data_IF_242239370815
#
_entry.id   IF_242239370815
#
_cell.length_a   1.000
_cell.length_b   1.000
_cell.length_c   1.000
_cell.angle_alpha   90.00
_cell.angle_beta   90.00
_cell.angle_gamma   90.00
#
_symmetry.space_group_name_H-M   'P 1'
#
loop_
_entity.id
_entity.type
_entity.pdbx_description
1 polymer ?
#
# COMPACT_ATOMS: atom_id res chain seq x y z
N UNK A 1 11.68 -65.87 -30.89
CA UNK A 1 10.91 -64.72 -30.22
C UNK A 1 10.31 -65.18 -28.67
N UNK A 2 11.59 -64.22 -28.48
CA UNK A 2 11.43 -64.70 -26.57
C UNK A 2 11.03 -63.77 -25.99
N UNK A 3 10.12 -64.66 -25.08
CA UNK A 3 9.05 -63.60 -23.98
C UNK A 3 9.83 -63.75 -22.75
N UNK A 4 10.94 -62.85 -22.37
CA UNK A 4 11.81 -62.62 -21.43
C UNK A 4 12.17 -61.36 -20.73
N UNK A 5 12.08 -60.62 -21.54
CA UNK A 5 12.17 -59.22 -21.57
C UNK A 5 10.90 -58.44 -21.35
N UNK A 6 9.65 -58.65 -20.86
CA UNK A 6 8.44 -57.64 -20.59
C UNK A 6 8.27 -57.80 -19.19
N UNK A 7 9.03 -58.49 -18.32
CA UNK A 7 8.84 -58.51 -16.55
C UNK A 7 9.85 -57.67 -15.92
N UNK A 8 10.59 -56.04 -15.92
CA UNK A 8 11.06 -55.63 -15.30
C UNK A 8 10.87 -54.20 -15.52
N UNK A 9 9.31 -53.74 -15.66
CA UNK A 9 8.84 -52.38 -15.94
C UNK A 9 7.78 -52.05 -14.13
N UNK A 10 7.61 -53.05 -13.32
CA UNK A 10 6.88 -52.80 -12.39
C UNK A 10 7.41 -52.95 -11.38
N UNK A 11 8.56 -53.16 -10.61
CA UNK A 11 9.26 -52.88 -8.90
C UNK A 11 10.06 -51.23 -8.86
N UNK A 12 9.45 -50.38 -8.59
CA UNK A 12 10.29 -49.63 -8.19
C UNK A 12 9.33 -47.88 -7.77
N UNK A 13 7.95 -48.04 -7.52
CA UNK A 13 7.24 -46.92 -7.89
C UNK A 13 6.32 -47.24 -6.37
N UNK A 14 6.89 -47.06 -5.17
CA UNK A 14 5.92 -47.36 -4.15
C UNK A 14 6.96 -46.97 -2.63
N UNK A 15 7.72 -45.62 -2.71
CA UNK A 15 8.57 -44.99 -1.40
C UNK A 15 8.49 -43.71 -1.74
N UNK A 16 7.43 -42.95 -1.71
CA UNK A 16 7.46 -41.16 -1.58
C UNK A 16 6.21 -40.65 -2.05
N UNK A 17 5.19 -41.21 -1.25
CA UNK A 17 3.54 -40.40 -1.29
C UNK A 17 2.87 -40.81 0.13
N UNK A 18 3.43 -40.32 0.92
CA UNK A 18 2.86 -40.53 2.66
C UNK A 18 3.22 -39.22 3.29
N UNK A 19 3.19 -37.93 3.14
CA UNK A 19 3.04 -36.96 3.90
C UNK A 19 1.85 -36.34 3.69
N UNK A 20 0.62 -36.03 2.59
CA UNK A 20 -0.28 -35.70 2.20
C UNK A 20 -1.35 -35.87 2.83
N UNK A 21 -1.66 -37.08 2.61
CA UNK A 21 -3.04 -38.59 2.80
C UNK A 21 -3.20 -37.89 4.48
N UNK A 22 -2.14 -38.44 5.31
CA UNK A 22 -2.48 -38.10 6.41
C UNK A 22 -2.74 -36.50 7.07
N UNK A 23 -2.41 -36.07 6.54
CA UNK A 23 -2.37 -34.33 6.85
C UNK A 23 -3.87 -34.26 6.13
N UNK A 24 -4.31 -34.66 5.22
CA UNK A 24 -5.81 -34.38 4.64
C UNK A 24 -7.02 -34.87 5.13
N UNK A 25 -6.80 -36.24 5.83
CA UNK A 25 -7.46 -36.83 6.62
C UNK A 25 -7.96 -36.41 7.97
N UNK A 26 -7.06 -36.29 8.41
CA UNK A 26 -6.90 -35.22 9.92
C UNK A 26 -8.18 -33.73 9.83
N UNK A 27 -7.52 -33.11 8.74
CA UNK A 27 -8.25 -31.54 8.39
C UNK A 27 -9.29 -32.22 8.04
N UNK A 28 -9.79 -33.11 7.45
CA UNK A 28 -11.42 -33.06 7.39
C UNK A 28 -11.74 -33.70 9.01
N UNK A 29 -11.53 -34.48 9.24
CA UNK A 29 -12.06 -35.28 10.46
C UNK A 29 -12.20 -34.01 12.02
N UNK A 30 -11.37 -33.09 11.67
CA UNK A 30 -11.10 -32.05 12.72
C UNK A 30 -12.53 -31.19 12.36
N UNK A 31 -13.25 -30.98 11.44
CA UNK A 31 -14.33 -30.18 10.64
C UNK A 31 -15.53 -31.17 10.59
N UNK A 32 -15.75 -32.16 11.48
CA UNK A 32 -16.22 -33.07 10.98
C UNK A 32 -17.13 -33.50 12.81
N UNK A 33 -16.60 -33.12 14.02
CA UNK A 33 -17.26 -33.18 15.40
C UNK A 33 -16.37 -34.01 16.32
N UNK A 34 -15.00 -34.30 15.95
CA UNK A 34 -14.53 -34.82 17.65
C UNK A 34 -13.06 -34.07 18.25
N UNK A 35 -13.41 -32.93 19.12
CA UNK A 35 -12.82 -31.90 19.12
C UNK A 35 -11.89 -32.35 20.40
N UNK A 36 -11.92 -33.89 21.20
CA UNK A 36 -11.23 -33.67 22.59
C UNK A 36 -10.23 -33.91 22.74
N UNK A 37 -9.40 -34.40 21.31
CA UNK A 37 -8.15 -35.05 21.34
C UNK A 37 -6.87 -34.07 20.57
N UNK A 38 -7.81 -32.63 20.84
CA UNK A 38 -6.74 -31.43 20.01
C UNK A 38 -5.49 -30.85 20.76
N UNK A 39 -4.26 -31.55 20.50
CA UNK A 39 -3.14 -29.99 20.70
C UNK A 39 -3.07 -28.23 21.11
N UNK A 40 -3.19 -28.31 22.21
CA UNK A 40 -3.56 -27.00 22.79
C UNK A 40 -2.56 -26.44 22.64
N UNK A 41 -2.73 -25.08 21.82
CA UNK A 41 -1.45 -23.89 21.71
C UNK A 41 -1.11 -23.00 22.91
N UNK A 42 -0.08 -22.62 23.60
CA UNK A 42 0.16 -22.02 24.99
C UNK A 42 -0.50 -20.67 24.68
N UNK A 43 -1.56 -20.09 25.55
CA UNK A 43 -1.83 -18.96 26.04
C UNK A 43 -1.05 -17.75 24.94
N UNK A 44 0.28 -17.09 25.77
CA UNK A 44 1.05 -16.76 25.23
C UNK A 44 1.03 -16.17 23.54
N UNK A 45 1.57 -17.69 23.14
CA UNK A 45 1.31 -17.85 21.67
C UNK A 45 0.35 -17.30 21.16
N UNK A 46 -1.02 -17.71 21.51
CA UNK A 46 -2.44 -17.28 21.01
C UNK A 46 -2.56 -15.82 20.99
N UNK A 47 -2.13 -15.06 21.82
CA UNK A 47 -2.45 -13.75 21.90
C UNK A 47 -1.08 -13.23 21.22
N UNK A 48 -0.13 -13.50 20.93
CA UNK A 48 1.20 -12.90 19.74
C UNK A 48 0.21 -13.19 18.82
N UNK A 49 0.17 -14.18 18.34
CA UNK A 49 -0.92 -14.48 17.00
C UNK A 49 -1.82 -13.23 16.70
N UNK A 50 -2.97 -12.87 17.91
CA UNK A 50 -4.13 -12.12 17.68
C UNK A 50 -3.34 -10.45 17.83
N UNK A 51 -2.32 -10.46 18.33
CA UNK A 51 -1.55 -8.81 17.80
C UNK A 51 -0.80 -9.16 16.68
N UNK A 52 -0.41 -9.89 15.97
CA UNK A 52 0.45 -9.91 15.04
C UNK A 52 -0.73 -9.79 13.73
N UNK A 53 -1.79 -10.45 13.92
CA UNK A 53 -2.85 -10.34 13.44
C UNK A 53 -3.28 -9.02 12.81
N UNK A 54 -4.05 -8.38 14.05
CA UNK A 54 -4.09 -7.22 14.42
C UNK A 54 -3.30 -5.76 13.58
N UNK A 55 -1.51 -6.24 13.99
CA UNK A 55 -0.15 -5.25 13.17
C UNK A 55 -1.27 -5.70 11.66
N UNK A 56 -1.33 -6.59 11.32
CA UNK A 56 -1.66 -7.15 9.72
C UNK A 56 -2.56 -6.27 9.03
N UNK A 57 -3.51 -6.44 9.98
CA UNK A 57 -4.87 -5.39 9.69
C UNK A 57 -4.70 -3.84 9.37
N UNK A 58 -3.94 -3.59 10.60
CA UNK A 58 -3.44 -2.09 10.88
C UNK A 58 -2.54 -1.84 9.51
N UNK A 59 -1.50 -2.48 8.81
CA UNK A 59 -1.07 -2.32 7.68
C UNK A 59 -2.11 -1.63 6.67
N UNK A 60 -2.94 -3.17 6.09
CA UNK A 60 -3.58 -3.22 5.39
C UNK A 60 -4.89 -1.83 4.99
N UNK A 61 -5.31 -1.50 5.86
CA UNK A 61 -6.22 -0.37 6.44
C UNK A 61 -5.46 0.73 5.57
N UNK A 62 -4.55 1.32 6.66
CA UNK A 62 -3.76 2.64 6.01
C UNK A 62 -3.43 2.58 4.89
N UNK A 63 -2.79 1.28 4.19
CA UNK A 63 -2.39 1.65 2.40
C UNK A 63 -3.81 1.85 1.19
N UNK A 64 -4.81 1.00 2.23
CA UNK A 64 -5.83 0.97 1.44
C UNK A 64 -6.72 2.58 1.29
N UNK A 65 -5.59 3.68 1.84
CA UNK A 65 -5.99 4.94 1.70
C UNK A 65 -5.10 5.79 1.35
N UNK A 66 -3.67 5.16 1.61
CA UNK A 66 -2.57 6.09 1.45
C UNK A 66 -1.93 5.46 -0.01
N UNK A 67 -1.92 4.79 -0.55
CA UNK A 67 -1.64 4.16 -1.53
C UNK A 67 -2.48 5.16 -2.88
N UNK A 68 -3.02 5.94 -2.26
CA UNK A 68 -3.73 7.22 -3.35
C UNK A 68 -2.72 8.08 -3.46
N UNK A 69 -1.59 8.31 -2.77
CA UNK A 69 -0.70 9.31 -3.19
C UNK A 69 0.52 8.70 -4.10
N UNK A 70 0.51 7.44 -4.36
CA UNK A 70 1.06 6.62 -5.46
C UNK A 70 0.30 7.38 -6.90
N UNK A 71 -0.85 7.95 -6.83
CA UNK A 71 -1.57 7.98 -8.24
C UNK A 71 -1.70 9.86 -8.45
N UNK A 72 -0.67 10.68 -9.19
CA UNK A 72 -1.10 11.52 -9.30
C UNK A 72 -2.04 12.56 -9.46
N UNK A 73 -3.01 12.27 -10.08
CA UNK A 73 -4.26 12.69 -10.38
C UNK A 73 -5.32 12.23 -9.31
N UNK A 74 -4.90 12.24 -7.81
CA UNK A 74 -5.99 11.72 -7.29
C UNK A 74 -6.80 12.46 -6.30
N UNK A 75 -6.15 14.11 -6.40
CA UNK A 75 -7.20 14.84 -6.17
C UNK A 75 -8.06 15.48 -7.29
N UNK A 76 -7.91 15.28 -8.53
CA UNK A 76 -8.06 15.59 -9.88
C UNK A 76 -9.64 15.52 -10.12
N UNK A 77 -10.04 16.63 -10.55
CA UNK A 77 -11.65 16.49 -11.02
C UNK A 77 -11.86 15.47 -12.20
N UNK A 78 -13.24 15.05 -11.67
CA UNK A 78 -12.92 13.76 -12.87
C UNK A 78 -13.68 14.58 -14.30
N UNK A 79 -14.52 15.78 -14.40
CA UNK A 79 -15.03 16.25 -14.80
C UNK A 79 -14.48 17.35 -15.57
N UNK A 80 -13.20 17.88 -15.34
CA UNK A 80 -12.43 18.53 -16.29
C UNK A 80 -12.00 18.03 -17.72
N UNK A 81 -12.58 18.62 -18.65
CA UNK A 81 -12.32 18.14 -19.68
C UNK A 81 -10.86 19.79 -20.65
N UNK A 82 -9.72 19.16 -20.43
CA UNK A 82 -8.89 19.79 -20.66
C UNK A 82 -8.43 19.81 -22.16
N UNK A 83 -7.92 20.65 -22.65
CA UNK A 83 -7.55 21.35 -23.96
C UNK A 83 -5.83 20.41 -24.19
N UNK A 84 -5.47 19.96 -24.77
CA UNK A 84 -4.20 19.35 -25.23
C UNK A 84 -3.02 20.50 -25.26
N UNK A 85 -3.45 21.75 -25.75
CA UNK A 85 -2.93 22.80 -25.84
C UNK A 85 -2.27 23.72 -24.17
N UNK A 86 -3.18 23.53 -23.66
CA UNK A 86 -3.09 23.69 -21.97
C UNK A 86 -1.88 22.83 -21.25
N UNK A 87 -2.01 21.46 -21.54
CA UNK A 87 -0.95 20.41 -20.63
C UNK A 87 0.09 20.81 -21.30
N UNK A 88 0.74 21.17 -22.34
CA UNK A 88 2.04 21.36 -23.17
C UNK A 88 3.17 22.16 -22.05
N UNK A 89 2.72 22.90 -21.45
CA UNK A 89 3.82 24.19 -20.50
C UNK A 89 3.27 24.15 -19.27
N UNK A 90 3.81 24.56 -18.47
CA UNK A 90 3.89 25.03 -17.00
C UNK A 90 3.05 26.24 -16.95
N UNK A 91 2.39 26.77 -15.78
CA UNK A 91 2.11 28.02 -15.86
C UNK A 91 3.39 28.93 -15.98
N UNK A 92 4.34 28.82 -15.10
CA UNK A 92 5.68 29.70 -15.06
C UNK A 92 5.93 29.68 -16.45
N UNK A 93 6.53 28.89 -16.88
CA UNK A 93 6.85 28.99 -18.55
C UNK A 93 5.80 30.46 -19.47
N UNK A 94 4.61 29.75 -19.12
CA UNK A 94 3.77 30.37 -20.02
C UNK A 94 3.96 31.89 -19.71
N UNK A 95 4.22 32.31 -18.05
CA UNK A 95 4.13 33.96 -17.41
C UNK A 95 5.66 34.50 -18.60
N UNK A 96 6.42 33.69 -17.87
CA UNK A 96 7.67 34.07 -18.70
C UNK A 96 7.71 34.16 -20.02
N UNK A 97 7.25 33.78 -20.87
CA UNK A 97 7.19 33.78 -22.23
C UNK A 97 5.76 34.93 -22.42
N UNK A 98 5.11 35.11 -22.27
CA UNK A 98 4.82 36.35 -21.97
C UNK A 98 4.93 37.87 -21.65
N UNK A 99 5.41 37.11 -20.69
CA UNK A 99 6.12 39.08 -19.97
C UNK A 99 7.73 39.36 -20.75
N UNK A 100 7.79 38.14 -21.77
CA UNK A 100 9.18 38.66 -22.88
C UNK A 100 8.67 39.08 -24.21
N UNK A 101 7.38 38.96 -24.49
CA UNK A 101 6.36 38.87 -25.58
C UNK A 101 6.38 40.60 -26.01
N UNK A 102 6.55 41.47 -27.05
CA UNK A 102 6.72 43.15 -27.28
C UNK A 102 5.28 43.05 -28.11
N UNK A 103 4.80 41.87 -28.38
CA UNK A 103 3.32 41.70 -29.65
C UNK A 103 2.47 40.91 -28.81
N UNK A 104 0.84 41.12 -29.32
CA UNK A 104 0.08 40.10 -29.25
C UNK A 104 0.48 38.89 -30.21
N UNK A 105 0.72 39.36 -31.59
CA UNK A 105 1.48 37.81 -32.27
C UNK A 105 2.24 37.16 -32.02
N UNK A 106 3.40 37.94 -31.18
CA UNK A 106 4.95 37.24 -30.82
C UNK A 106 3.94 36.07 -29.66
N UNK A 107 3.22 36.94 -28.61
CA UNK A 107 2.77 35.99 -27.52
C UNK A 107 1.80 35.03 -28.01
N UNK A 108 0.93 34.87 -29.06
CA UNK A 108 0.33 34.30 -29.45
C UNK A 108 1.36 32.94 -30.55
N UNK A 109 2.53 33.26 -30.73
CA UNK A 109 3.40 32.46 -31.43
C UNK A 109 4.42 31.59 -30.50
N UNK A 110 4.25 32.50 -28.90
CA UNK A 110 5.30 31.63 -28.10
C UNK A 110 4.17 30.41 -27.37
N UNK A 111 3.21 30.52 -27.71
CA UNK A 111 2.09 30.26 -26.68
C UNK A 111 1.52 28.90 -27.38
N UNK A 112 1.61 28.49 -28.72
CA UNK A 112 1.09 27.80 -29.74
C UNK A 112 2.51 26.83 -29.92
N UNK A 113 3.83 27.63 -29.62
CA UNK A 113 5.18 26.48 -30.16
C UNK A 113 5.32 25.23 -29.53
N UNK A 114 5.77 24.38 -30.04
CA UNK A 114 5.81 22.86 -29.47
C UNK A 114 6.42 22.69 -28.33
N UNK A 115 6.04 22.32 -26.97
CA UNK A 115 6.64 22.27 -25.81
C UNK A 115 8.36 21.78 -26.17
N UNK A 116 8.90 22.05 -25.05
CA UNK A 116 9.79 21.16 -24.83
C UNK A 116 10.40 20.94 -23.44
N UNK A 117 9.44 21.36 -22.79
CA UNK A 117 9.66 21.21 -21.22
C UNK A 117 8.45 19.49 -20.91
N UNK A 118 8.63 18.83 -19.69
CA UNK A 118 7.69 17.59 -18.99
C UNK A 118 6.10 18.27 -19.16
N UNK A 119 5.35 16.84 -19.86
CA UNK A 119 3.96 17.53 -19.33
C UNK A 119 3.68 18.06 -17.96
N UNK A 120 2.55 18.84 -17.92
CA UNK A 120 2.16 19.65 -16.99
C UNK A 120 1.45 18.64 -16.08
N UNK A 121 1.91 18.72 -14.41
CA UNK A 121 1.50 17.72 -13.56
C UNK A 121 0.05 17.71 -13.79
N UNK A 122 -0.87 16.87 -13.58
CA UNK A 122 -2.29 16.53 -13.32
C UNK A 122 -2.47 16.50 -11.51
N UNK A 123 -2.42 18.02 -11.00
CA UNK A 123 -2.65 17.73 -8.98
C UNK A 123 -4.03 18.70 -9.75
N UNK A 124 -4.75 19.06 -8.57
CA UNK A 124 -6.04 20.19 -8.22
C UNK A 124 -5.44 21.25 -8.96
N UNK A 125 -4.07 22.02 -7.89
CA UNK A 125 -3.59 22.80 -7.50
C UNK A 125 -3.21 23.13 -8.61
N UNK A 126 -2.46 22.52 -9.92
CA UNK A 126 -2.07 22.94 -11.05
C UNK A 126 -3.28 23.11 -12.40
N UNK A 127 -4.42 22.48 -12.09
CA UNK A 127 -5.90 22.86 -12.73
C UNK A 127 -5.92 24.37 -12.19
N UNK A 128 -6.40 24.51 -11.14
CA UNK A 128 -6.73 25.89 -10.72
C UNK A 128 -5.57 27.12 -11.11
N UNK A 129 -4.60 26.95 -11.15
CA UNK A 129 -3.69 27.46 -11.73
C UNK A 129 -3.39 27.56 -13.32
N UNK A 130 -4.08 26.64 -14.17
CA UNK A 130 -4.43 26.48 -15.49
C UNK A 130 -5.42 27.36 -15.78
N UNK A 131 -6.62 27.35 -14.72
CA UNK A 131 -7.88 27.85 -14.49
C UNK A 131 -7.29 29.63 -14.47
N UNK A 132 -7.01 30.31 -13.65
CA UNK A 132 -6.69 31.35 -13.22
C UNK A 132 -5.72 32.27 -14.43
N UNK A 133 -4.60 31.43 -14.89
CA UNK A 133 -4.12 31.70 -16.20
C UNK A 133 -4.83 32.12 -17.17
N UNK A 134 -5.76 31.34 -17.87
CA UNK A 134 -6.52 31.16 -18.88
C UNK A 134 -7.49 32.42 -18.95
N UNK A 135 -8.06 32.56 -17.88
CA UNK A 135 -8.92 33.78 -17.25
C UNK A 135 -8.22 35.21 -17.29
N UNK A 136 -6.99 34.56 -16.76
CA UNK A 136 -6.56 36.36 -16.80
C UNK A 136 -6.30 36.58 -18.23
N UNK A 137 -5.61 36.21 -19.29
CA UNK A 137 -5.41 36.24 -20.40
C UNK A 137 -6.72 36.88 -20.77
N UNK A 138 -8.14 35.67 -20.67
CA UNK A 138 -9.31 36.47 -21.39
C UNK A 138 -9.82 37.94 -21.25
N UNK A 139 -9.67 38.41 -19.85
CA UNK A 139 -9.32 39.52 -19.57
C UNK A 139 -8.39 40.85 -20.23
N UNK A 140 -7.36 40.57 -20.41
CA UNK A 140 -6.21 41.16 -20.86
C UNK A 140 -6.24 41.18 -21.95
N UNK A 141 -7.02 40.08 -22.87
CA UNK A 141 -7.59 40.38 -24.17
C UNK A 141 -8.55 41.14 -24.68
N UNK A 142 -9.54 41.72 -24.18
CA UNK A 142 -10.62 42.17 -23.98
C UNK A 142 -10.57 43.83 -23.57
N UNK A 143 -9.41 43.86 -22.79
CA UNK A 143 -8.82 45.20 -22.79
C UNK A 143 -8.17 46.12 -23.47
N UNK A 144 -9.03 46.83 -23.76
CA UNK A 144 -8.91 47.72 -25.06
C UNK A 144 -8.46 49.16 -24.38
N UNK A 145 -8.53 49.19 -23.30
CA UNK A 145 -8.43 50.64 -22.57
C UNK A 145 -6.84 50.98 -22.47
N UNK A 146 -5.64 49.96 -22.12
CA UNK A 146 -4.49 50.38 -22.51
C UNK A 146 -4.21 50.25 -20.48
N UNK A 147 -5.07 50.23 -19.45
CA UNK A 147 -4.89 50.47 -18.32
C UNK A 147 -4.90 48.56 -17.79
N UNK A 148 -3.98 48.53 -16.96
CA UNK A 148 -3.72 46.92 -16.22
C UNK A 148 -5.35 46.61 -15.66
N UNK A 149 -6.07 45.36 -15.79
CA UNK A 149 -6.91 45.15 -15.33
C UNK A 149 -6.75 44.66 -13.81
N UNK A 150 -7.10 45.00 -12.43
CA UNK A 150 -6.30 44.18 -11.51
C UNK A 150 -6.83 43.13 -11.15
N UNK A 151 -8.30 42.61 -11.67
CA UNK A 151 -8.64 41.11 -11.70
C UNK A 151 -7.60 40.10 -12.26
N UNK A 152 -7.39 40.48 -13.87
CA UNK A 152 -6.25 39.46 -14.74
C UNK A 152 -4.93 39.84 -13.77
N UNK A 153 -4.16 40.77 -13.53
CA UNK A 153 -3.38 41.03 -12.17
C UNK A 153 -3.05 39.78 -11.57
N UNK A 154 -4.29 39.91 -10.61
CA UNK A 154 -4.84 39.09 -9.34
C UNK A 154 -4.49 37.88 -9.66
N UNK A 155 -5.48 36.89 -10.77
CA UNK A 155 -5.46 35.74 -11.44
C UNK A 155 -4.16 35.34 -11.41
N UNK A 156 -3.39 35.70 -12.73
CA UNK A 156 -2.04 35.66 -12.94
C UNK A 156 -1.34 35.62 -11.80
N UNK A 157 -1.22 36.68 -10.32
CA UNK A 157 0.10 35.96 -9.49
C UNK A 157 -0.85 34.52 -9.09
N UNK A 158 -2.44 35.16 -8.28
CA UNK A 158 -2.53 33.51 -8.02
C UNK A 158 -2.35 32.08 -8.76
N UNK A 159 -2.53 32.21 -9.98
CA UNK A 159 -1.89 30.86 -10.76
C UNK A 159 -0.84 30.85 -10.50
N UNK A 160 0.92 31.38 -10.57
CA UNK A 160 1.99 31.25 -10.16
C UNK A 160 2.20 30.69 -8.58
N UNK A 161 1.11 31.55 -7.53
CA UNK A 161 0.76 30.76 -6.33
C UNK A 161 0.69 29.26 -6.42
N UNK A 162 -0.45 28.99 -6.58
CA UNK A 162 -1.12 27.71 -7.11
C UNK A 162 0.08 26.71 -7.60
N UNK A 163 0.82 27.43 -8.84
CA UNK A 163 1.75 26.64 -9.02
C UNK A 163 2.59 26.08 -8.42
N UNK A 164 3.36 26.80 -7.70
CA UNK A 164 4.10 26.37 -6.64
C UNK A 164 3.48 25.78 -5.31
N UNK A 165 2.65 25.66 -4.99
CA UNK A 165 1.76 24.41 -3.97
C UNK A 165 1.39 23.83 -4.86
N UNK A 166 1.42 23.22 -5.96
CA UNK A 166 1.06 22.43 -6.97
C UNK A 166 2.39 21.46 -7.19
N UNK A 167 3.62 21.82 -6.93
CA UNK A 167 5.04 21.44 -6.78
C UNK A 167 5.52 20.64 -5.42
N UNK A 168 5.07 21.84 -4.26
CA UNK A 168 5.32 21.45 -3.17
C UNK A 168 4.22 20.22 -2.86
N UNK A 169 3.33 19.71 -3.41
CA UNK A 169 2.08 18.77 -3.33
C UNK A 169 2.75 17.44 -3.90
N UNK A 170 3.73 17.84 -5.20
CA UNK A 170 4.42 16.76 -5.67
C UNK A 170 5.56 16.53 -4.69
N UNK A 171 6.08 17.35 -4.26
CA UNK A 171 7.25 16.61 -3.33
C UNK A 171 6.95 15.79 -2.18
N UNK A 172 5.81 15.87 -1.53
CA UNK A 172 5.39 15.48 -0.38
C UNK A 172 4.74 14.02 -0.79
N UNK A 173 4.22 13.96 -2.21
CA UNK A 173 3.85 12.68 -2.62
C UNK A 173 5.17 12.16 -2.97
N UNK A 174 5.88 11.98 -3.62
CA UNK A 174 7.40 11.87 -3.45
C UNK A 174 7.99 10.85 -2.05
N UNK A 175 8.11 11.75 -1.47
CA UNK A 175 8.51 11.40 -0.04
C UNK A 175 7.48 10.59 0.70
N UNK A 176 6.06 10.58 0.80
CA UNK A 176 5.37 9.88 1.02
C UNK A 176 5.44 8.44 0.03
N UNK A 177 5.77 8.55 -0.50
CA UNK A 177 5.99 7.12 -1.66
C UNK A 177 7.22 6.47 -1.11
N UNK A 178 8.23 6.81 -1.17
CA UNK A 178 9.83 7.04 -0.76
C UNK A 178 9.92 6.26 0.67
N UNK A 179 9.08 6.91 1.79
CA UNK A 179 9.98 6.62 2.71
C UNK A 179 8.95 6.35 3.50
N UNK A 180 7.22 6.29 3.43
CA UNK A 180 6.24 5.80 4.20
C UNK A 180 5.52 4.60 3.48
N UNK A 181 4.92 4.58 2.10
CA UNK A 181 4.34 3.48 1.78
C UNK A 181 5.38 2.63 1.54
N UNK A 182 6.57 2.49 0.74
CA UNK A 182 7.93 1.21 0.69
C UNK A 182 8.08 0.72 1.95
N UNK A 183 8.27 1.42 2.60
CA UNK A 183 8.63 0.95 4.56
C UNK A 183 7.33 0.31 4.85
N UNK A 184 6.35 1.13 5.22
CA UNK A 184 5.12 0.33 5.87
C UNK A 184 4.38 -1.28 4.35
N UNK A 185 5.03 -1.26 2.84
CA UNK A 185 4.41 -2.42 2.45
C UNK A 185 5.40 -3.60 2.31
N UNK A 186 7.01 -3.01 3.17
CA UNK A 186 8.24 -4.00 3.22
C UNK A 186 7.55 -4.89 4.68
N UNK A 187 7.30 -4.10 5.85
CA UNK A 187 6.47 -4.32 6.93
C UNK A 187 5.54 -5.90 6.11
N UNK A 188 4.72 -5.17 5.85
CA UNK A 188 3.31 -6.14 5.33
C UNK A 188 3.75 -7.18 4.31
N UNK A 189 4.81 -7.16 3.42
CA UNK A 189 4.55 -7.80 2.55
C UNK A 189 6.02 -9.04 3.01
N UNK A 190 7.11 -8.98 3.89
CA UNK A 190 7.71 -9.68 4.39
C UNK A 190 7.79 -9.97 5.47
N UNK A 191 7.93 -9.13 6.47
CA UNK A 191 8.07 -9.18 8.22
C UNK A 191 7.02 -10.04 8.53
N UNK A 192 5.70 -9.34 8.18
CA UNK A 192 4.11 -10.22 8.22
C UNK A 192 4.41 -11.91 7.74
N UNK A 193 5.03 -11.99 6.95
CA UNK A 193 5.13 -12.89 6.08
C UNK A 193 6.26 -14.19 6.90
N UNK A 194 6.85 -14.06 7.47
CA UNK A 194 7.64 -14.73 8.03
C UNK A 194 6.84 -15.09 9.33
N UNK A 195 5.90 -14.22 9.86
CA UNK A 195 5.73 -14.63 10.99
C UNK A 195 4.14 -15.37 10.87
N UNK A 196 3.76 -15.50 9.30
CA UNK A 196 2.18 -15.98 8.70
C UNK A 196 3.19 -17.63 8.43
N UNK A 197 4.13 -17.77 7.69
CA UNK A 197 5.39 -18.86 7.58
C UNK A 197 5.32 -19.91 8.63
N UNK A 198 5.93 -18.96 9.98
CA UNK A 198 6.16 -20.08 10.92
C UNK A 198 5.44 -20.25 11.79
N UNK A 199 3.73 -19.51 12.10
CA UNK A 199 2.08 -19.82 12.15
C UNK A 199 1.90 -21.68 11.45
N UNK A 200 2.00 -21.12 10.25
CA UNK A 200 1.75 -22.53 9.46
C UNK A 200 2.80 -23.73 10.02
N UNK A 201 4.14 -23.46 10.06
CA UNK A 201 5.00 -24.48 10.29
C UNK A 201 4.58 -24.71 11.88
N UNK A 202 3.65 -24.50 13.12
CA UNK A 202 3.29 -24.79 14.33
C UNK A 202 1.91 -25.60 14.15
N UNK A 203 1.47 -25.08 13.43
CA UNK A 203 -0.13 -25.35 12.33
C UNK A 203 0.20 -27.15 11.98
N UNK A 204 1.47 -27.29 11.24
CA UNK A 204 1.49 -28.27 10.69
C UNK A 204 2.26 -29.39 11.83
N UNK A 205 3.37 -29.09 12.66
CA UNK A 205 4.04 -29.78 13.56
C UNK A 205 2.65 -30.28 14.79
N UNK A 206 1.64 -29.17 14.83
CA UNK A 206 0.51 -29.73 15.94
C UNK A 206 -0.16 -30.77 15.47
N UNK A 207 -0.41 -30.72 13.83
CA UNK A 207 -1.31 -31.62 13.44
C UNK A 207 -0.03 -33.00 13.57
N UNK A 208 0.64 -32.72 12.80
CA UNK A 208 1.81 -34.16 13.04
C UNK A 208 1.84 -35.06 14.41
N UNK A 209 1.89 -33.92 15.54
CA UNK A 209 1.67 -34.36 17.13
C UNK A 209 0.61 -34.99 17.20
N UNK A 210 -0.55 -34.41 16.84
CA UNK A 210 -2.33 -35.02 16.67
C UNK A 210 -2.48 -36.61 16.07
N UNK A 211 -1.92 -36.37 15.11
CA UNK A 211 -1.59 -37.90 13.77
C UNK A 211 -0.86 -39.07 14.81
N UNK A 212 0.09 -38.73 15.24
CA UNK A 212 1.27 -39.55 16.05
C UNK A 212 0.22 -40.49 17.15
N UNK A 213 -0.16 -39.17 17.68
CA UNK A 213 -0.88 -39.44 19.11
C UNK A 213 -2.29 -40.69 18.76
N UNK A 214 -3.07 -40.67 17.41
CA UNK A 214 -4.16 -41.17 17.30
C UNK A 214 -3.67 -42.49 17.19
N UNK A 215 -2.50 -42.44 15.96
CA UNK A 215 -2.12 -43.96 15.74
C UNK A 215 -1.46 -44.90 16.95
N UNK A 216 -0.92 -44.01 17.46
CA UNK A 216 -0.50 -44.94 18.91
C UNK A 216 -1.98 -45.41 19.71
N UNK A 217 -2.98 -44.77 19.75
CA UNK A 217 -3.80 -44.88 20.35
C UNK A 217 -4.78 -45.85 19.80
N UNK A 218 -4.71 -46.02 18.54
CA UNK A 218 -5.46 -46.93 17.59
C UNK A 218 -4.49 -48.10 16.49
N UNK A 219 -4.07 -48.51 17.10
CA UNK A 219 -2.47 -49.73 16.45
C UNK A 219 -3.23 -50.41 15.57
N UNK A 220 -5.00 -51.10 15.73
CA UNK A 220 -5.77 -51.79 15.41
C UNK A 220 -6.64 -51.52 14.67
N UNK A 221 -6.71 -50.72 13.56
CA UNK A 221 -7.99 -50.89 12.33
C UNK A 221 -7.73 -52.38 11.46
N UNK A 222 -9.11 -53.00 11.88
CA UNK A 222 -8.65 -54.21 11.24
C UNK A 222 -10.38 -54.32 10.81
N UNK A 223 -10.34 -54.94 8.97
CA UNK A 223 -11.40 -54.78 8.12
C UNK A 223 -12.44 -55.89 8.86
N UNK A 224 -13.91 -55.77 8.69
CA UNK A 224 -14.58 -56.82 9.59
C UNK A 224 -14.31 -57.49 8.43
N UNK A 225 -14.02 -58.48 8.79
CA UNK A 225 -14.25 -59.93 8.07
C UNK A 225 -12.65 -60.96 8.21
N UNK A 226 -11.56 -59.76 8.25
CA UNK A 226 -10.04 -60.36 8.81
C UNK A 226 -9.76 -61.08 9.99
N UNK A 227 -9.62 -62.19 10.10
CA UNK A 227 -9.07 -62.81 11.29
C UNK A 227 -8.30 -61.75 11.85
N UNK A 228 -7.81 -61.54 12.97
CA UNK A 228 -6.98 -60.84 13.78
C UNK A 228 -5.71 -61.33 13.83
N UNK A 229 -4.78 -61.10 13.59
CA UNK A 229 -3.17 -61.69 13.09
C UNK A 229 -2.81 -62.08 15.24
N UNK A 230 -2.64 -63.26 15.03
CA UNK A 230 -1.95 -63.96 16.50
C UNK A 230 -0.54 -62.95 16.92
N UNK A 231 -0.69 -61.89 17.40
CA UNK A 231 -0.42 -60.79 17.68
C UNK A 231 0.42 -61.51 18.79
N UNK A 232 1.99 -62.14 18.42
CA UNK A 232 3.13 -62.28 19.52
C UNK A 232 3.64 -61.11 20.29
N UNK A 233 3.31 -61.56 21.55
CA UNK A 233 3.55 -60.31 22.70
C UNK A 233 4.86 -59.11 22.40
N UNK A 234 5.91 -59.62 22.06
CA UNK A 234 6.73 -59.36 21.55
C UNK A 234 6.90 -58.22 20.63
N UNK A 235 6.12 -58.55 19.18
CA UNK A 235 5.77 -57.68 17.97
C UNK A 235 4.86 -56.35 18.60
N UNK A 236 4.15 -56.77 19.38
CA UNK A 236 3.10 -55.55 20.34
C UNK A 236 4.31 -54.53 21.46
N UNK A 237 5.26 -55.05 21.94
CA UNK A 237 5.93 -53.95 22.74
C UNK A 237 6.97 -53.61 21.31
N UNK A 238 7.52 -54.31 20.38
CA UNK A 238 8.38 -53.55 19.47
C UNK A 238 7.52 -52.05 18.71
N UNK A 239 6.22 -52.36 18.43
CA UNK A 239 5.38 -51.35 17.99
C UNK A 239 5.06 -50.22 18.46
N UNK A 240 4.79 -50.64 20.19
CA UNK A 240 4.51 -49.41 21.34
C UNK A 240 5.94 -48.76 21.32
N UNK A 241 6.67 -49.16 21.62
CA UNK A 241 7.99 -48.41 21.71
C UNK A 241 8.39 -47.36 20.23
N UNK A 242 8.10 -47.73 19.51
CA UNK A 242 8.61 -46.98 18.33
C UNK A 242 7.15 -45.74 18.03
N UNK A 243 6.21 -45.95 18.29
CA UNK A 243 5.18 -45.35 18.34
C UNK A 243 5.53 -44.74 19.32
N UNK A 244 5.88 -44.67 20.69
CA UNK A 244 6.46 -43.39 21.36
C UNK A 244 7.86 -42.70 21.36
N UNK A 245 8.72 -43.44 20.65
CA UNK A 245 9.74 -42.23 19.52
C UNK A 245 9.24 -41.57 18.75
N UNK A 246 8.32 -41.82 17.90
CA UNK A 246 7.50 -40.99 16.83
C UNK A 246 6.81 -40.17 17.58
N UNK A 247 5.76 -40.20 18.60
CA UNK A 247 5.31 -39.12 19.61
C UNK A 247 6.52 -37.88 20.44
N UNK A 248 6.88 -38.53 20.87
CA UNK A 248 8.51 -37.80 21.08
C UNK A 248 9.04 -36.96 20.35
N UNK A 249 9.58 -37.18 19.20
CA UNK A 249 10.30 -36.48 17.95
C UNK A 249 9.14 -35.28 17.62
N UNK A 250 7.34 -35.74 17.22
CA UNK A 250 6.54 -34.81 16.97
C UNK A 250 6.11 -33.62 17.89
N UNK A 251 6.38 -34.48 19.20
CA UNK A 251 6.35 -33.00 20.86
C UNK A 251 7.82 -31.99 20.38
N UNK A 252 8.83 -32.74 20.73
CA UNK A 252 10.07 -32.29 19.88
C UNK A 252 9.82 -30.88 19.19
N UNK A 253 9.54 -31.26 17.69
CA UNK A 253 9.22 -30.30 16.75
C UNK A 253 7.86 -29.66 16.69
N UNK A 254 7.08 -29.94 17.64
CA UNK A 254 6.19 -28.78 18.21
C UNK A 254 6.89 -27.49 18.79
N UNK A 255 7.46 -28.31 19.70
CA UNK A 255 7.71 -27.13 20.91
C UNK A 255 8.87 -26.34 20.22
N UNK A 256 9.54 -26.69 19.45
CA UNK A 256 10.57 -25.98 18.67
C UNK A 256 9.91 -25.18 17.91
N UNK A 257 9.06 -25.55 16.74
CA UNK A 257 8.22 -24.54 15.75
C UNK A 257 7.74 -23.62 16.88
N UNK A 258 7.02 -23.64 17.72
CA UNK A 258 6.17 -23.13 18.64
C UNK A 258 7.37 -21.72 19.19
N UNK A 259 8.43 -22.31 19.94
CA UNK A 259 9.62 -21.37 19.76
C UNK A 259 10.08 -20.49 19.32
N UNK A 260 10.53 -20.84 18.21
CA UNK A 260 10.91 -20.47 16.49
C UNK A 260 9.63 -18.98 16.26
N UNK A 261 8.12 -19.52 16.31
CA UNK A 261 7.42 -19.18 15.94
C UNK A 261 7.10 -17.31 17.25
N UNK A 262 7.29 -17.80 18.06
CA UNK A 262 7.50 -16.46 19.47
C UNK A 262 8.36 -15.60 19.26
N UNK A 263 9.43 -16.01 18.90
CA UNK A 263 10.42 -15.26 18.41
C UNK A 263 10.30 -14.65 17.18
N UNK A 264 9.79 -14.99 16.31
CA UNK A 264 9.71 -14.42 14.99
C UNK A 264 8.74 -13.59 15.57
N UNK A 265 7.30 -13.74 16.00
CA UNK A 265 6.16 -12.79 16.14
C UNK A 265 6.57 -11.77 16.86
N UNK A 266 6.97 -12.09 17.90
CA UNK A 266 7.73 -10.74 18.49
C UNK A 266 8.81 -9.92 18.03
N UNK A 267 9.85 -10.22 17.42
CA UNK A 267 10.59 -9.43 16.77
C UNK A 267 9.61 -8.54 15.44
N UNK A 268 8.37 -9.09 14.97
CA UNK A 268 7.94 -8.33 14.07
C UNK A 268 7.03 -7.24 14.75
N UNK A 269 6.47 -7.65 15.78
CA UNK A 269 5.58 -6.37 17.03
C UNK A 269 7.05 -5.68 17.45
N UNK A 270 7.85 -5.87 17.90
CA UNK A 270 8.51 -4.85 18.61
C UNK A 270 9.36 -4.11 17.59
N UNK A 271 9.38 -4.42 16.15
CA UNK A 271 10.75 -3.86 15.36
C UNK A 271 9.93 -1.98 15.01
N UNK A 272 10.42 -1.37 15.31
CA UNK A 272 10.37 0.43 15.59
C UNK A 272 9.90 0.81 14.23
N UNK A 273 10.26 -0.29 12.99
CA UNK A 273 9.49 0.68 11.58
C UNK A 273 8.16 1.38 11.45
N UNK A 274 7.16 0.41 11.80
CA UNK A 274 6.34 1.22 11.50
C UNK A 274 6.10 3.00 11.99
N UNK A 275 6.31 2.85 13.46
CA UNK A 275 6.46 4.48 14.22
C UNK A 275 7.17 5.30 13.12
N UNK A 276 8.48 4.49 12.47
CA UNK A 276 9.25 5.67 12.04
C UNK A 276 8.79 5.65 11.02
N UNK A 277 7.84 5.23 10.04
CA UNK A 277 7.44 5.00 8.63
C UNK A 277 6.27 6.10 8.80
N UNK A 278 5.89 5.71 10.15
CA UNK A 278 4.45 6.68 9.92
C UNK A 278 4.56 8.36 10.91
N UNK A 279 6.15 8.69 11.16
CA UNK A 279 6.69 10.00 11.56
C UNK A 279 6.99 10.40 9.89
N UNK A 280 7.54 9.82 9.28
CA UNK A 280 7.98 10.06 7.72
C UNK A 280 6.41 11.15 6.99
N UNK A 281 5.69 10.07 7.03
CA UNK A 281 4.36 10.77 6.52
C UNK A 281 3.91 12.14 7.16
N UNK A 282 3.68 11.95 8.78
CA UNK A 282 3.51 13.01 9.28
C UNK A 282 4.57 14.82 8.83
N UNK A 283 5.93 14.01 8.85
CA UNK A 283 7.06 15.01 8.48
C UNK A 283 6.85 15.53 6.93
N UNK A 284 6.49 14.59 5.82
CA UNK A 284 5.85 14.98 4.63
C UNK A 284 4.67 15.96 4.56
N UNK A 285 3.36 15.72 5.41
CA UNK A 285 2.66 16.37 5.19
C UNK A 285 2.72 17.92 5.86
N UNK A 286 3.52 17.95 6.68
CA UNK A 286 4.04 18.82 7.73
C UNK A 286 4.56 19.53 6.39
N UNK A 287 5.53 19.28 5.75
CA UNK A 287 6.52 20.19 5.38
C UNK A 287 5.62 20.74 3.82
N UNK A 288 4.65 20.20 3.78
CA UNK A 288 3.55 20.62 2.06
C UNK A 288 2.82 21.51 3.05
N UNK A 289 2.41 21.42 4.01
CA UNK A 289 1.15 22.70 4.75
C UNK A 289 1.62 23.60 5.22
N UNK A 290 3.32 23.77 5.40
CA UNK A 290 3.72 24.58 5.81
C UNK A 290 4.02 25.54 4.82
N UNK A 291 4.88 25.33 3.21
CA UNK A 291 5.15 25.38 2.19
C UNK A 291 3.76 26.12 1.25
N UNK A 292 2.73 25.48 1.62
CA UNK A 292 1.84 25.79 1.13
C UNK A 292 0.87 27.05 1.68
N UNK A 293 1.06 27.21 2.92
CA UNK A 293 0.82 28.44 3.98
C UNK A 293 1.77 29.70 3.39
N UNK A 294 3.24 29.55 3.33
CA UNK A 294 4.19 30.48 3.47
C UNK A 294 3.59 31.12 1.98
N UNK A 295 3.20 30.12 0.71
CA UNK A 295 3.03 30.59 -0.51
C UNK A 295 1.78 31.80 -0.07
N UNK A 296 0.55 30.86 -0.11
CA UNK A 296 -0.39 31.51 -0.05
C UNK A 296 -0.36 33.28 0.95
N UNK A 297 0.44 32.69 2.28
CA UNK A 297 0.55 34.13 3.04
C UNK A 297 1.42 35.26 2.09
N UNK A 298 1.86 34.92 1.51
CA UNK A 298 2.78 36.12 0.70
C UNK A 298 2.07 36.63 0.04
N UNK A 299 1.19 35.79 -1.08
CA UNK A 299 0.30 36.09 -2.16
C UNK A 299 -1.29 37.18 -1.69
N UNK A 300 -1.81 36.64 -0.52
CA UNK A 300 -2.33 37.28 0.14
C UNK A 300 -2.47 38.65 0.64
N UNK A 301 -1.99 39.46 0.90
CA UNK A 301 -1.52 41.34 1.20
C UNK A 301 -1.29 41.89 -0.72
N UNK A 302 -0.90 41.19 -1.22
CA UNK A 302 -0.90 41.60 -2.85
C UNK A 302 -2.10 42.07 -2.98
N UNK A 303 -3.04 40.81 -3.43
CA UNK A 303 -4.89 40.56 -3.59
C UNK A 303 -5.03 41.35 -3.02
N UNK A 304 -5.38 41.59 -1.27
CA UNK A 304 -5.29 42.86 -0.84
C UNK A 304 -5.22 44.23 -0.88
N UNK A 305 -4.18 44.35 -1.51
CA UNK A 305 -3.62 45.52 -2.14
C UNK A 305 -4.63 46.28 -3.45
N UNK A 306 -4.25 45.22 -4.51
CA UNK A 306 -5.13 44.97 -5.63
C UNK A 306 -6.84 45.59 -5.54
N UNK A 307 -7.22 45.12 -4.75
CA UNK A 307 -8.68 45.03 -4.06
C UNK A 307 -8.99 46.50 -3.65
N UNK A 308 -8.01 46.83 -2.79
CA UNK A 308 -8.47 48.47 -2.04
C UNK A 308 -8.09 49.35 -3.12
N UNK A 309 -6.79 49.50 -4.06
CA UNK A 309 -6.74 49.96 -4.72
C UNK A 309 -8.40 50.14 -5.80
N UNK A 310 -8.68 49.30 -6.55
CA UNK A 310 -10.04 49.01 -7.06
C UNK A 310 -10.97 49.57 -6.45
N UNK A 311 -11.36 49.18 -4.90
CA UNK A 311 -12.27 50.10 -4.40
C UNK A 311 -12.18 51.64 -4.20
N UNK A 312 -10.75 52.17 -3.97
CA UNK A 312 -11.06 53.19 -3.94
C UNK A 312 -11.02 54.28 -5.47
N UNK A 313 -11.04 53.58 -6.79
CA UNK A 313 -10.87 53.70 -7.51
C UNK A 313 -12.31 53.59 -7.94
N UNK A 314 -12.77 52.74 -8.01
CA UNK A 314 -14.35 52.86 -7.93
C UNK A 314 -15.34 53.34 -7.49
N UNK A 315 -14.58 54.36 -6.00
CA UNK A 315 -15.63 55.18 -5.21
C UNK A 315 -15.46 56.50 -5.95
N UNK A 316 -14.14 57.07 -6.33
CA UNK A 316 -13.75 57.89 -7.17
C UNK A 316 -14.49 58.27 -8.44
N UNK A 317 -14.63 57.25 -9.47
CA UNK A 317 -15.40 57.31 -10.48
C UNK A 317 -16.80 58.01 -10.22
N UNK A 318 -17.42 57.02 -9.09
CA UNK A 318 -19.00 57.54 -9.16
C UNK A 318 -19.04 58.72 -8.54
N UNK A 319 -18.29 59.39 -7.22
CA UNK A 319 -18.38 60.56 -6.78
C UNK A 319 -18.08 61.79 -7.55
N UNK A 320 -17.47 61.48 -8.82
CA UNK A 320 -16.68 62.53 -9.93
C UNK A 320 -17.84 62.65 -10.78
N UNK A 321 -18.94 61.35 -10.63
CA UNK A 321 -20.08 61.96 -12.30
C UNK A 321 -21.51 62.87 -11.18
N UNK A 322 -21.25 63.25 -10.01
CA UNK A 322 -22.11 64.19 -9.61
C UNK A 322 -22.08 65.14 -9.69
N UNK A 323 -21.44 66.17 -10.59
CA UNK A 323 -20.75 67.84 -10.76
C UNK A 323 -21.76 67.88 -11.66
#
# INVERSE_FOLDING_TARGET
>A
MDFSKFQAFGKNVSASFTPFAARTQQYVKERLGQSDDKTQLPPDYIELEKRVDALKKVHQKMLSVTSNFSHEGYDYPQNLSESFNDLGRTVSEKVQLLSSATSPAEAQAALTAPPSAKPQPKTFNHAIARAALASSQILQQQNSSGNEDPLATALEKYALAEERVGEARLAQDSQIQSRFLAGWSTTLNTNLMFATRARKSVENSRLLLDAAKAKAKNPGWHLPGQAAPQHDGHEDEIQSEEARVEIEQAEDEFVGQTEEAVGVMKNVLDTPEPLRNLADLIAAQLEYHKKAYEILSELAPVVDGLQVEQEASYRKSRDGGSA
#
